data_IF_847650633619
#
_entry.id   IF_847650633619
#
_cell.length_a   1.000
_cell.length_b   1.000
_cell.length_c   1.000
_cell.angle_alpha   90.00
_cell.angle_beta   90.00
_cell.angle_gamma   90.00
#
_symmetry.space_group_name_H-M   'P 1'
#
loop_
_entity.id
_entity.type
_entity.pdbx_description
1 polymer ?
#
# COMPACT_ATOMS: atom_id res chain seq x y z
N UNK A 1 -16.35 6.31 24.49
CA UNK A 1 -16.22 5.48 23.68
C UNK A 1 -14.85 6.17 22.98
N UNK A 2 -13.59 5.52 22.58
CA UNK A 2 -12.61 6.03 21.91
C UNK A 2 -12.84 5.34 20.63
N UNK A 3 -13.33 6.30 19.56
CA UNK A 3 -13.35 5.62 18.28
C UNK A 3 -12.54 4.92 17.85
N UNK A 4 -12.62 4.10 16.91
CA UNK A 4 -12.02 3.11 16.44
C UNK A 4 -10.78 4.00 14.93
N UNK A 5 -9.69 3.98 15.68
CA UNK A 5 -8.53 4.42 14.76
C UNK A 5 -8.92 4.28 13.20
N UNK A 6 -8.57 5.02 12.14
CA UNK A 6 -8.81 4.87 11.00
C UNK A 6 -7.13 4.54 10.81
N UNK A 7 -7.03 3.53 9.70
CA UNK A 7 -5.59 3.21 9.11
C UNK A 7 -5.90 2.84 7.85
N UNK A 8 -4.66 3.30 7.50
CA UNK A 8 -4.15 3.50 6.03
C UNK A 8 -3.63 2.29 5.82
N UNK A 9 -3.63 1.37 4.81
CA UNK A 9 -2.50 0.62 4.37
C UNK A 9 -2.48 0.75 2.84
N UNK A 10 -0.95 0.65 2.51
CA UNK A 10 -0.49 0.54 1.00
C UNK A 10 0.39 -0.61 0.97
N UNK A 11 -0.44 -1.37 -0.29
CA UNK A 11 -0.53 -2.91 -0.40
C UNK A 11 0.50 -3.13 -1.88
N UNK A 12 0.80 -3.77 -2.09
CA UNK A 12 1.16 -4.13 -4.28
C UNK A 12 -0.64 -5.28 -4.61
N UNK A 13 -1.03 -5.45 -3.56
CA UNK A 13 -2.06 -6.55 -3.94
C UNK A 13 -3.66 -6.30 -3.22
N UNK A 14 -4.54 -6.12 -4.13
CA UNK A 14 -6.15 -6.67 -3.73
C UNK A 14 -6.47 -7.68 -4.39
N UNK A 15 -6.79 -8.63 -3.37
CA UNK A 15 -7.24 -10.02 -3.49
C UNK A 15 -9.05 -9.49 -3.33
N UNK A 16 -9.35 -9.46 -4.25
CA UNK A 16 -11.09 -10.21 -4.46
C UNK A 16 -10.95 -11.12 -5.08
N UNK A 17 -10.22 -12.11 -4.96
CA UNK A 17 -9.61 -13.41 -5.16
C UNK A 17 -8.66 -13.83 -4.62
N UNK A 18 -8.28 -14.52 -3.52
CA UNK A 18 -7.11 -14.45 -2.95
C UNK A 18 -6.43 -15.81 -3.91
N UNK A 19 -5.32 -15.56 -4.75
CA UNK A 19 -4.12 -16.21 -4.84
C UNK A 19 -2.65 -16.43 -4.41
N UNK A 20 -2.65 -15.56 -3.44
CA UNK A 20 -1.02 -15.22 -2.74
C UNK A 20 -1.41 -15.08 -1.05
N UNK A 21 -0.10 -15.49 -0.54
CA UNK A 21 0.14 -15.36 0.58
C UNK A 21 -0.42 -13.67 1.19
N UNK A 22 -0.04 -12.85 0.57
CA UNK A 22 -0.02 -11.43 0.66
C UNK A 22 -1.63 -10.89 0.85
N UNK A 23 -2.07 -11.02 -0.13
CA UNK A 23 -3.38 -11.12 -0.31
C UNK A 23 -4.53 -11.99 0.80
N UNK A 24 -3.75 -13.09 1.69
CA UNK A 24 -4.42 -13.42 1.89
C UNK A 24 -4.47 -12.72 4.13
N UNK A 25 -2.99 -12.31 4.21
CA UNK A 25 -2.35 -11.50 4.82
C UNK A 25 -3.92 -10.01 5.13
N UNK A 26 -3.72 -9.50 3.59
CA UNK A 26 -4.33 -8.53 3.96
C UNK A 26 -5.62 -8.35 4.02
N UNK A 27 -6.47 -9.73 3.86
CA UNK A 27 -8.37 -9.88 4.32
C UNK A 27 -8.27 -10.15 5.44
N UNK A 28 -7.40 -10.92 6.35
CA UNK A 28 -7.26 -11.03 7.62
C UNK A 28 -7.06 -9.95 8.26
N UNK A 29 -6.03 -9.03 8.21
CA UNK A 29 -5.75 -7.62 8.69
C UNK A 29 -6.83 -6.59 8.51
N UNK A 30 -7.86 -6.66 7.14
CA UNK A 30 -9.05 -6.06 6.89
C UNK A 30 -9.72 -6.21 8.53
N UNK A 31 -10.40 -7.56 8.19
CA UNK A 31 -11.30 -8.34 9.02
C UNK A 31 -10.58 -8.01 10.61
N UNK A 32 -10.12 -7.78 10.80
CA UNK A 32 -9.11 -7.75 12.34
C UNK A 32 -9.06 -5.92 12.82
N UNK A 33 -8.92 -5.35 12.12
CA UNK A 33 -8.80 -3.94 12.38
C UNK A 33 -10.28 -3.12 12.18
N UNK A 34 -11.15 -3.44 11.08
CA UNK A 34 -12.18 -3.17 10.96
C UNK A 34 -12.12 -1.83 9.87
N UNK A 35 -11.19 -0.74 10.47
CA UNK A 35 -11.29 0.63 9.82
C UNK A 35 -9.86 0.74 8.95
N UNK A 36 -9.72 0.05 8.11
CA UNK A 36 -8.70 -0.09 7.33
C UNK A 36 -8.76 0.25 5.97
N UNK A 37 -8.66 1.68 5.13
CA UNK A 37 -8.35 1.98 4.14
C UNK A 37 -7.06 1.50 3.11
N UNK A 38 -7.40 0.53 2.40
CA UNK A 38 -6.19 -0.26 1.48
C UNK A 38 -6.00 1.01 0.28
N UNK A 39 -5.02 1.08 -0.33
CA UNK A 39 -4.36 1.49 -1.27
C UNK A 39 -3.36 0.88 -2.19
N UNK A 40 -3.98 0.65 -3.00
CA UNK A 40 -3.08 -0.38 -4.41
C UNK A 40 -2.69 0.61 -5.29
N UNK A 41 -1.83 0.16 -6.18
CA UNK A 41 -1.73 0.80 -7.28
C UNK A 41 -3.17 0.55 -8.65
N UNK A 42 -3.97 1.16 -9.06
CA UNK A 42 -4.71 0.43 -9.65
C UNK A 42 -4.51 1.53 -10.87
N UNK A 43 -4.07 1.45 -11.26
CA UNK A 43 -3.18 2.37 -12.79
C UNK A 43 -4.32 1.63 -13.88
N UNK A 44 -5.17 2.13 -14.70
CA UNK A 44 -6.00 1.23 -15.68
C UNK A 44 -4.68 0.92 -16.74
N UNK A 45 -5.09 -0.72 -17.46
CA UNK A 45 -4.44 -1.27 -18.35
C UNK A 45 -4.15 -0.70 -19.38
N UNK A 46 -3.18 -0.09 -20.19
CA UNK A 46 -2.98 0.38 -21.13
C UNK A 46 -2.05 2.21 -21.25
N UNK A 47 -1.84 2.28 -19.70
CA UNK A 47 -0.57 3.71 -20.00
C UNK A 47 0.44 3.43 -20.78
N UNK A 48 0.67 4.04 -21.44
CA UNK A 48 2.07 3.82 -22.63
C UNK A 48 3.09 4.31 -21.75
N UNK A 49 2.94 5.01 -20.75
CA UNK A 49 4.03 5.80 -20.14
C UNK A 49 4.75 4.45 -18.81
N UNK A 50 3.95 3.91 -18.66
CA UNK A 50 4.19 2.47 -18.33
C UNK A 50 5.46 1.73 -18.72
N UNK A 51 5.02 1.69 -19.99
CA UNK A 51 5.92 0.57 -20.90
C UNK A 51 7.34 1.10 -21.30
N UNK A 52 7.99 2.42 -21.21
CA UNK A 52 9.40 3.04 -21.39
C UNK A 52 9.58 2.83 -20.14
N UNK A 53 8.74 2.78 -18.95
CA UNK A 53 9.37 2.13 -17.40
C UNK A 53 10.06 0.90 -17.38
N UNK A 54 9.05 0.16 -17.98
CA UNK A 54 9.39 -1.13 -17.64
C UNK A 54 11.08 -1.62 -18.17
N UNK A 55 10.66 -1.16 -19.55
CA UNK A 55 12.45 -0.89 -20.39
C UNK A 55 13.58 -0.49 -19.24
N UNK A 56 13.46 0.41 -18.20
CA UNK A 56 14.52 0.59 -17.55
C UNK A 56 14.47 -0.04 -16.41
N UNK A 57 13.26 -0.96 -15.81
CA UNK A 57 13.43 -1.17 -14.37
C UNK A 57 12.49 -0.71 -13.26
N UNK A 58 12.15 0.79 -13.93
CA UNK A 58 11.24 1.57 -13.08
C UNK A 58 9.72 1.57 -12.98
N UNK A 59 9.35 -0.09 -13.57
CA UNK A 59 7.85 -0.20 -13.21
C UNK A 59 7.53 -0.10 -11.47
N UNK A 60 7.92 -1.40 -11.12
CA UNK A 60 7.83 -1.10 -9.78
C UNK A 60 7.75 0.28 -8.55
N UNK A 61 9.24 0.99 -9.21
CA UNK A 61 9.21 1.83 -8.48
C UNK A 61 7.90 2.87 -8.32
N UNK A 62 7.73 3.43 -9.83
CA UNK A 62 6.91 4.01 -10.10
C UNK A 62 5.63 3.79 -9.18
N UNK A 63 5.01 2.48 -9.28
CA UNK A 63 3.81 1.84 -8.90
C UNK A 63 3.56 2.30 -7.18
N UNK A 64 4.95 2.33 -6.88
CA UNK A 64 4.76 2.17 -5.23
C UNK A 64 5.00 3.38 -4.76
N UNK A 65 5.94 4.34 -5.77
CA UNK A 65 5.44 5.79 -5.64
C UNK A 65 3.79 6.87 -6.13
N UNK A 66 3.40 5.90 -7.08
CA UNK A 66 1.96 6.58 -7.43
C UNK A 66 1.18 6.09 -6.26
N UNK A 67 1.09 4.95 -5.95
CA UNK A 67 -0.08 4.15 -4.93
C UNK A 67 0.19 5.36 -3.23
N UNK A 68 1.64 4.96 -2.86
CA UNK A 68 1.89 6.19 -2.06
C UNK A 68 1.61 7.50 -2.02
N UNK A 69 1.73 8.33 -3.23
CA UNK A 69 1.04 9.41 -3.45
C UNK A 69 -0.69 9.26 -3.35
N UNK A 70 -1.47 8.54 -3.55
CA UNK A 70 -2.83 9.01 -3.39
C UNK A 70 -2.97 8.40 -1.90
N UNK A 71 -2.29 7.84 -1.13
CA UNK A 71 -1.76 7.67 0.33
C UNK A 71 -2.05 8.99 0.88
N UNK A 72 -0.89 9.32 0.56
CA UNK A 72 -0.71 10.89 1.02
C UNK A 72 -1.47 11.87 0.39
N UNK A 73 -2.13 12.00 -0.16
CA UNK A 73 -2.95 12.99 -0.46
C UNK A 73 -4.33 12.81 0.32
N UNK A 74 -4.84 11.38 0.76
CA UNK A 74 -5.85 10.95 1.28
C UNK A 74 -6.15 11.34 2.84
N UNK A 75 -4.42 11.11 3.36
CA UNK A 75 -3.76 11.27 4.89
C UNK A 75 -4.37 12.97 4.77
N UNK A 76 -4.09 13.97 4.09
CA UNK A 76 -4.09 15.05 4.37
C UNK A 76 -5.69 15.73 4.30
N UNK A 77 -6.70 15.19 3.55
CA UNK A 77 -7.85 15.14 3.76
C UNK A 77 -8.39 14.62 5.43
N UNK A 78 -8.34 13.35 5.07
CA UNK A 78 -8.57 13.00 6.27
C UNK A 78 -7.92 11.79 6.94
N UNK A 79 -7.18 12.54 8.01
CA UNK A 79 -6.12 12.29 8.75
C UNK A 79 -6.09 10.74 9.17
N UNK A 80 -5.29 9.87 8.88
CA UNK A 80 -5.28 7.96 9.89
C UNK A 80 -4.37 8.32 10.91
N UNK A 81 -4.77 7.45 11.80
CA UNK A 81 -3.63 7.13 13.13
C UNK A 81 -2.44 6.45 13.14
N UNK A 82 -2.91 5.64 12.07
CA UNK A 82 -1.67 4.73 11.59
C UNK A 82 -1.43 4.11 10.34
N UNK A 83 0.09 4.27 9.52
CA UNK A 83 -0.29 3.55 8.26
C UNK A 83 0.77 2.47 8.56
N UNK A 84 0.27 1.10 7.77
CA UNK A 84 0.67 0.11 6.98
C UNK A 84 1.12 0.20 6.13
N UNK A 85 2.56 -0.37 5.74
CA UNK A 85 3.42 -0.17 4.52
C UNK A 85 3.67 -1.78 4.74
N UNK A 86 2.81 -2.76 3.79
CA UNK A 86 2.81 -4.51 3.77
C UNK A 86 3.27 -4.36 2.16
N UNK A 87 4.86 -5.45 2.41
CA UNK A 87 5.51 -5.86 1.28
C UNK A 87 6.26 -4.62 0.43
N UNK A 88 6.85 -4.88 -0.61
CA UNK A 88 8.28 -3.72 -1.18
C UNK A 88 7.73 -2.43 -1.52
N UNK A 89 6.30 -2.45 -1.99
CA UNK A 89 6.16 -1.01 -2.13
C UNK A 89 6.00 0.14 -0.72
N UNK A 90 6.77 -0.40 0.51
CA UNK A 90 6.03 0.17 1.39
C UNK A 90 7.07 1.81 1.68
N UNK A 91 7.95 2.07 1.13
CA UNK A 91 9.08 2.34 1.36
C UNK A 91 8.56 4.11 0.99
N UNK A 92 8.07 4.28 -0.15
CA UNK A 92 7.52 6.02 -0.29
C UNK A 92 7.37 6.70 0.41
N UNK A 93 6.06 6.45 1.61
CA UNK A 93 5.52 7.07 2.56
C UNK A 93 6.64 7.27 3.77
N UNK A 94 7.88 6.66 3.68
CA UNK A 94 8.97 7.27 4.55
C UNK A 94 9.70 8.29 4.01
N UNK A 95 9.39 8.75 2.72
CA UNK A 95 9.87 10.20 2.19
C UNK A 95 9.30 11.45 2.47
N UNK A 96 8.42 11.29 3.66
CA UNK A 96 7.56 12.71 4.06
C UNK A 96 7.32 12.23 5.51
N UNK A 97 7.11 13.27 5.99
CA UNK A 97 6.91 13.48 7.43
C UNK A 97 5.47 13.38 7.46
N UNK A 98 4.49 12.41 7.92
CA UNK A 98 3.29 12.35 7.90
C UNK A 98 2.39 12.43 9.03
N UNK A 99 3.99 12.30 10.45
CA UNK A 99 3.13 12.61 12.03
C UNK A 99 3.24 12.05 12.65
N UNK A 100 2.28 10.90 11.79
CA UNK A 100 1.93 9.69 12.51
C UNK A 100 2.56 8.40 12.36
N UNK A 101 2.26 7.16 13.68
CA UNK A 101 3.39 5.83 13.39
C UNK A 101 3.07 5.10 11.38
N UNK A 102 4.39 4.78 11.27
CA UNK A 102 4.39 3.86 9.98
C UNK A 102 5.15 2.36 10.50
N UNK A 103 4.10 1.49 9.82
CA UNK A 103 4.80 0.19 10.25
C UNK A 103 4.93 -0.71 8.81
N UNK A 104 6.08 -0.70 8.69
CA UNK A 104 6.88 -1.40 7.62
C UNK A 104 6.35 -3.05 7.83
N UNK A 105 5.36 -3.89 6.94
CA UNK A 105 5.48 -5.36 6.93
C UNK A 105 6.34 -5.79 5.57
N UNK A 106 7.24 -6.77 6.24
CA UNK A 106 8.07 -7.85 4.80
C UNK A 106 7.55 -8.91 4.93
N UNK A 107 6.95 -9.30 3.82
CA UNK A 107 6.60 -10.71 3.14
C UNK A 107 8.05 -11.45 2.91
N UNK A 108 8.86 -12.32 3.95
CA UNK A 108 9.98 -12.81 2.86
C UNK A 108 9.28 -13.90 2.87
N UNK A 109 9.05 -14.22 1.39
CA UNK A 109 9.44 -15.22 0.51
C UNK A 109 10.76 -16.24 0.57
N UNK A 110 11.06 -17.26 1.81
CA UNK A 110 12.30 -17.79 1.96
C UNK A 110 11.97 -19.15 0.50
N UNK A 111 11.52 -18.82 -0.04
CA UNK A 111 11.76 -19.31 -1.63
C UNK A 111 12.68 -18.38 -3.08
N UNK A 112 13.89 -18.43 -3.03
CA UNK A 112 14.88 -18.15 -3.51
C UNK A 112 15.03 -20.21 -3.98
#
# INVERSE_FOLDING_TARGET
MSEAPRIGMLTPHVGLCPADGVEVFNQYLQHALGNLEIFVDSLPDGHRHIDELDRVGLELPYQALHAARVLVRRHREEPFQLIICNGVHGWPPSLTRLGVPLVQVYHLTMAG
#
